data_IF_847801025868
#
_entry.id   IF_847801025868
#
_cell.length_a   1.000
_cell.length_b   1.000
_cell.length_c   1.000
_cell.angle_alpha   90.00
_cell.angle_beta   90.00
_cell.angle_gamma   90.00
#
_symmetry.space_group_name_H-M   'P 1'
#
loop_
_entity.id
_entity.type
_entity.pdbx_description
1 polymer ?
#
# COMPACT_ATOMS: atom_id res chain seq x y z
N UNK A 1 -6.82 19.23 14.38
CA UNK A 1 -6.91 17.94 14.46
C UNK A 1 -7.33 16.96 13.67
N UNK A 2 -6.84 16.18 12.80
CA UNK A 2 -7.01 15.69 11.45
C UNK A 2 -6.90 14.23 12.47
N UNK A 3 -8.52 13.62 12.30
CA UNK A 3 -9.53 12.31 12.61
C UNK A 3 -9.38 11.77 11.45
N UNK A 4 -7.69 10.98 10.23
CA UNK A 4 -8.28 10.68 9.77
C UNK A 4 -8.22 9.09 10.06
N UNK A 5 -9.42 8.70 9.51
CA UNK A 5 -9.90 7.10 9.96
C UNK A 5 -8.94 6.33 9.04
N UNK A 6 -8.37 5.81 9.20
CA UNK A 6 -7.47 5.17 8.40
C UNK A 6 -7.76 3.40 9.30
N UNK A 7 -7.85 2.35 8.48
CA UNK A 7 -8.03 1.26 9.34
C UNK A 7 -6.94 0.41 9.51
N UNK A 8 -5.37 0.96 9.38
CA UNK A 8 -4.42 0.21 9.92
C UNK A 8 -3.72 1.52 10.37
N UNK A 9 -3.19 1.06 12.10
CA UNK A 9 -3.36 2.03 13.33
C UNK A 9 -2.14 3.11 13.05
N UNK A 10 -1.23 3.24 12.26
CA UNK A 10 -0.40 4.40 12.04
C UNK A 10 0.62 3.94 10.81
N UNK A 11 1.12 5.71 10.25
CA UNK A 11 1.46 5.63 8.92
C UNK A 11 3.03 4.59 8.68
N UNK A 12 2.95 3.97 8.04
CA UNK A 12 3.94 2.79 7.33
C UNK A 12 4.81 3.89 7.13
N UNK A 13 6.61 4.13 7.22
CA UNK A 13 7.32 4.74 6.35
C UNK A 13 8.16 4.09 5.32
N UNK A 14 8.53 4.97 4.47
CA UNK A 14 9.29 4.45 3.04
C UNK A 14 10.43 5.55 2.83
N UNK A 15 11.17 5.50 2.19
CA UNK A 15 12.57 6.44 1.93
C UNK A 15 12.36 6.95 0.50
N UNK A 16 12.72 7.03 0.13
CA UNK A 16 13.14 7.74 -1.19
C UNK A 16 13.14 6.64 -2.25
N UNK A 17 13.26 6.38 -3.12
CA UNK A 17 14.05 5.01 -4.11
C UNK A 17 13.86 3.72 -3.27
N UNK A 18 13.47 3.87 -2.39
CA UNK A 18 13.27 2.37 -1.41
C UNK A 18 12.42 1.86 -2.70
N UNK A 19 12.28 0.25 -2.57
CA UNK A 19 11.00 -0.44 -2.83
C UNK A 19 10.88 -1.63 -1.98
N UNK A 20 9.73 -1.76 -1.18
CA UNK A 20 8.81 -2.55 -0.56
C UNK A 20 8.00 -3.03 -1.24
N UNK A 21 7.41 -4.44 -0.96
CA UNK A 21 6.29 -5.08 -0.62
C UNK A 21 5.45 -5.04 0.46
N UNK A 22 4.66 -4.93 0.88
CA UNK A 22 3.21 -4.31 2.02
C UNK A 22 2.93 -6.02 2.24
N UNK A 23 2.49 -6.34 3.24
CA UNK A 23 1.47 -7.97 3.55
C UNK A 23 0.21 -6.77 4.62
N UNK A 24 -0.99 -7.40 4.32
CA UNK A 24 -2.12 -7.01 4.81
C UNK A 24 -3.21 -8.12 4.93
N UNK A 25 -3.54 -8.60 6.24
CA UNK A 25 -3.90 -9.57 6.93
C UNK A 25 -5.56 -9.33 7.00
N UNK A 26 -6.59 -10.24 6.52
CA UNK A 26 -7.61 -9.85 6.43
C UNK A 26 -8.51 -11.14 8.01
N UNK A 27 -7.74 -10.39 9.06
CA UNK A 27 -8.47 -11.23 10.14
C UNK A 27 -9.66 -11.87 10.11
N UNK A 28 -9.88 -13.35 10.41
CA UNK A 28 -11.03 -13.85 10.57
C UNK A 28 -11.42 -13.95 8.80
N UNK A 29 -11.08 -14.47 8.28
CA UNK A 29 -11.50 -14.90 6.84
C UNK A 29 -10.98 -15.68 6.39
N UNK A 30 -11.86 -16.80 5.87
CA UNK A 30 -11.65 -18.25 5.72
C UNK A 30 -10.68 -18.40 4.46
N UNK A 31 -10.93 -17.23 3.31
CA UNK A 31 -10.46 -17.75 2.31
C UNK A 31 -9.96 -15.98 1.62
N UNK A 32 -9.09 -15.25 1.01
CA UNK A 32 -9.02 -14.33 0.40
C UNK A 32 -8.27 -14.48 -1.08
N UNK A 33 -8.87 -13.71 -1.96
CA UNK A 33 -8.98 -13.82 -3.39
C UNK A 33 -8.90 -12.47 -4.19
N UNK A 34 -8.34 -12.87 -5.61
CA UNK A 34 -8.79 -11.56 -6.66
C UNK A 34 -7.94 -10.25 -6.11
N UNK A 35 -6.71 -10.09 -5.46
CA UNK A 35 -6.35 -8.90 -5.09
C UNK A 35 -6.09 -7.71 -6.05
N UNK A 36 -6.76 -6.67 -6.23
CA UNK A 36 -6.33 -5.83 -6.38
C UNK A 36 -6.24 -4.07 -5.60
N UNK A 37 -5.31 -3.61 -6.23
CA UNK A 37 -4.63 -2.44 -5.54
C UNK A 37 -3.98 -1.07 -6.15
N UNK A 38 -5.09 -0.15 -5.69
CA UNK A 38 -4.91 1.25 -6.15
C UNK A 38 -3.73 2.25 -4.92
N UNK A 39 -3.06 2.62 -5.82
CA UNK A 39 -2.14 3.85 -4.82
C UNK A 39 -2.15 5.50 -5.32
N UNK A 40 -2.26 6.04 -4.01
CA UNK A 40 -2.80 7.66 -4.44
C UNK A 40 -1.89 8.11 -4.01
N UNK A 41 -1.48 9.41 -4.92
CA UNK A 41 -0.74 10.44 -4.31
C UNK A 41 -1.23 11.69 -4.48
N UNK A 42 -1.79 12.65 -3.11
CA UNK A 42 -2.20 13.38 -3.10
C UNK A 42 -3.83 13.65 -3.96
N UNK A 43 -4.49 12.46 -3.77
CA UNK A 43 -5.76 11.98 -4.37
C UNK A 43 -5.66 12.03 -5.84
N UNK A 44 -4.49 11.80 -6.32
CA UNK A 44 -4.18 11.12 -7.58
C UNK A 44 -3.94 9.76 -7.41
N UNK A 45 -4.38 8.96 -8.71
CA UNK A 45 -3.91 7.38 -8.81
C UNK A 45 -2.62 7.97 -9.62
N UNK A 46 -1.64 6.60 -8.73
CA UNK A 46 -0.45 7.00 -9.38
C UNK A 46 -0.01 5.57 -9.24
N UNK A 47 -0.87 4.36 -9.03
CA UNK A 47 -0.61 2.94 -9.72
C UNK A 47 0.25 2.25 -10.36
N UNK A 48 0.50 2.83 -11.63
CA UNK A 48 0.91 2.35 -12.47
C UNK A 48 2.54 3.11 -12.62
N UNK A 49 3.11 3.85 -12.11
CA UNK A 49 4.40 4.36 -11.92
C UNK A 49 4.85 4.31 -10.63
N UNK A 50 4.09 3.74 -9.13
CA UNK A 50 4.95 3.39 -8.86
C UNK A 50 4.88 1.58 -8.42
N UNK A 51 3.56 0.95 -8.87
CA UNK A 51 4.05 -0.26 -8.42
C UNK A 51 4.39 -1.14 -9.65
N UNK A 52 5.78 -2.09 -9.14
CA UNK A 52 6.33 -2.49 -10.52
C UNK A 52 5.64 -3.34 -11.09
N UNK A 53 5.71 -3.14 -12.61
CA UNK A 53 5.29 -3.67 -13.23
C UNK A 53 6.08 -5.10 -13.50
N UNK A 54 5.39 -6.18 -13.87
CA UNK A 54 5.91 -7.64 -13.68
C UNK A 54 6.21 -8.61 -12.27
N UNK A 55 5.76 -7.94 -11.05
CA UNK A 55 5.26 -8.62 -9.65
C UNK A 55 4.45 -9.08 -10.11
N UNK A 56 3.69 -9.39 -9.48
CA UNK A 56 2.37 -10.47 -8.90
C UNK A 56 1.94 -10.48 -7.16
N UNK A 57 0.67 -9.76 -7.29
CA UNK A 57 0.27 -9.97 -5.42
C UNK A 57 0.39 -11.43 -5.35
N UNK A 58 0.66 -11.97 -3.99
CA UNK A 58 1.10 -13.42 -3.67
C UNK A 58 -0.16 -13.24 -2.35
N UNK A 59 -1.18 -14.54 -2.27
CA UNK A 59 -2.12 -14.28 -1.32
C UNK A 59 -1.50 -15.75 -0.78
N UNK A 60 -1.21 -16.23 0.86
CA UNK A 60 -1.51 -17.03 1.02
C UNK A 60 -2.07 -17.05 2.36
N UNK A 61 -3.36 -17.68 2.42
CA UNK A 61 -4.09 -17.78 3.41
C UNK A 61 -4.83 -16.85 3.81
N UNK A 62 -5.32 -16.11 4.86
CA UNK A 62 -6.07 -14.71 4.57
C UNK A 62 -5.04 -13.75 4.54
N UNK A 63 -3.28 -13.71 4.27
CA UNK A 63 -2.92 -12.93 4.09
C UNK A 63 -2.54 -12.69 2.75
N UNK A 64 -2.15 -10.95 2.18
CA UNK A 64 -2.12 -10.46 0.97
C UNK A 64 -0.78 -9.58 1.15
N UNK A 65 -0.08 -10.43 0.05
CA UNK A 65 1.23 -9.68 -0.18
C UNK A 65 1.61 -9.19 -1.27
N UNK A 66 1.47 -7.43 -1.48
CA UNK A 66 1.09 -6.63 -2.43
C UNK A 66 2.33 -6.78 -3.40
N UNK A 67 2.18 -6.68 -4.35
CA UNK A 67 3.48 -6.38 -6.29
C UNK A 67 4.19 -4.89 -5.05
N UNK A 68 5.64 -4.84 -5.17
CA UNK A 68 6.34 -3.91 -4.50
C UNK A 68 5.54 -2.85 -5.05
N UNK A 69 5.62 -1.59 -4.14
CA UNK A 69 5.76 -0.26 -4.20
C UNK A 69 7.17 0.43 -4.57
N UNK A 70 7.49 1.28 -5.31
CA UNK A 70 8.59 2.07 -5.41
C UNK A 70 8.28 3.26 -4.81
N UNK A 71 8.80 4.09 -4.21
CA UNK A 71 9.08 5.69 -3.75
C UNK A 71 9.74 6.10 -4.52
N UNK A 72 8.94 7.17 -5.90
CA UNK A 72 9.81 7.64 -6.98
C UNK A 72 11.05 9.00 -6.16
N UNK A 73 12.12 9.00 -7.08
CA UNK A 73 12.62 9.91 -6.74
C UNK A 73 11.72 11.51 -6.60
N UNK A 74 11.70 12.33 -5.60
CA UNK A 74 10.91 13.74 -5.41
C UNK A 74 9.55 13.51 -5.31
N UNK A 75 9.83 12.05 -4.19
CA UNK A 75 8.11 11.58 -3.42
C UNK A 75 8.21 11.81 -2.44
N UNK A 76 9.72 12.46 -1.62
CA UNK A 76 9.79 12.91 -0.01
C UNK A 76 8.87 13.92 0.51
N UNK A 77 8.51 13.83 1.42
CA UNK A 77 7.15 14.47 2.23
C UNK A 77 6.07 14.11 1.08
N UNK A 78 5.70 13.21 1.03
CA UNK A 78 4.60 13.04 -0.04
C UNK A 78 4.14 11.74 1.10
N UNK A 79 2.88 11.33 1.05
CA UNK A 79 2.18 10.17 1.35
C UNK A 79 1.37 9.74 0.23
N UNK A 80 1.43 8.50 0.31
CA UNK A 80 0.48 7.68 -0.89
C UNK A 80 -0.90 6.70 0.04
N UNK A 81 -1.89 6.78 -0.59
CA UNK A 81 -2.79 6.38 0.60
C UNK A 81 -3.41 4.36 -0.49
N UNK A 82 -2.68 3.79 0.37
CA UNK A 82 -2.70 2.69 -0.69
C UNK A 82 -4.22 1.72 0.28
N UNK A 83 -5.01 1.33 -1.15
CA UNK A 83 -6.08 0.77 -1.43
C UNK A 83 -5.81 -0.72 -1.79
N UNK A 84 -6.65 -1.61 -1.15
CA UNK A 84 -6.41 -2.93 -1.29
C UNK A 84 -7.58 -3.26 -1.45
N UNK A 85 -8.20 -3.95 -2.44
CA UNK A 85 -9.69 -4.64 -2.06
C UNK A 85 -9.41 -5.88 -2.22
N UNK A 86 -9.88 -7.11 -2.16
CA UNK A 86 -9.81 -8.32 -2.05
C UNK A 86 -11.53 -8.79 -2.01
N UNK A 87 -11.38 -10.44 -2.73
CA UNK A 87 -12.61 -10.97 -2.81
C UNK A 87 -12.27 -11.65 -1.22
N UNK A 88 -12.88 -12.02 0.10
CA UNK A 88 -13.25 -12.21 1.09
C UNK A 88 -14.36 -13.10 1.31
N UNK A 89 -14.48 -14.31 1.30
CA UNK A 89 -15.62 -15.06 2.10
C UNK A 89 -17.02 -14.56 1.05
N UNK A 90 -16.32 -14.54 -0.27
CA UNK A 90 -17.49 -14.29 -1.50
C UNK A 90 -18.21 -12.62 -1.45
N UNK A 91 -17.73 -11.75 -0.61
CA UNK A 91 -17.54 -10.39 -0.12
C UNK A 91 -16.35 -9.79 -0.72
N UNK A 92 -16.45 -8.60 -1.30
CA UNK A 92 -15.62 -7.26 -1.41
C UNK A 92 -15.09 -6.65 -0.52
N UNK A 93 -13.72 -6.86 -0.14
CA UNK A 93 -13.46 -6.23 0.71
C UNK A 93 -12.19 -4.56 0.87
N UNK A 94 -12.32 -3.86 1.33
CA UNK A 94 -10.91 -3.02 1.04
C UNK A 94 -10.82 -2.79 2.23
N UNK A 95 -9.37 -2.37 1.98
CA UNK A 95 -8.19 -2.26 3.45
C UNK A 95 -7.46 -1.23 2.71
N UNK A 96 -6.96 -0.33 3.93
CA UNK A 96 -6.46 0.79 3.60
C UNK A 96 -5.65 1.36 4.49
N UNK A 97 -4.13 1.32 4.37
CA UNK A 97 -3.21 2.22 4.82
C UNK A 97 -2.68 3.57 4.34
N UNK A 98 -1.52 4.11 5.10
CA UNK A 98 -0.88 4.99 4.84
C UNK A 98 0.34 5.29 4.69
N UNK A 99 1.26 5.44 3.87
CA UNK A 99 2.52 5.35 3.59
C UNK A 99 2.93 6.96 3.21
N UNK A 100 3.87 6.95 4.80
CA UNK A 100 4.58 8.45 4.95
C UNK A 100 6.24 7.88 3.87
N UNK A 101 6.36 8.91 2.56
CA UNK A 101 7.67 8.73 2.22
C UNK A 101 8.44 10.11 3.17
N UNK A 102 9.61 9.56 3.11
CA UNK A 102 10.89 10.50 4.00
C UNK A 102 11.70 10.52 3.22
N UNK A 103 11.68 12.14 3.13
CA UNK A 103 12.86 12.56 1.87
C UNK A 103 14.24 11.51 2.45
N UNK A 104 15.12 11.44 1.21
CA UNK A 104 16.63 11.26 1.49
C UNK A 104 17.23 12.54 2.24
N UNK A 105 17.22 12.56 3.23
CA UNK A 105 18.28 13.41 4.21
C UNK A 105 19.63 12.88 3.70
N UNK A 106 19.72 14.24 2.22
CA UNK A 106 21.45 14.42 2.45
C UNK A 106 22.05 14.71 3.74
N UNK A 107 22.96 14.22 4.66
CA UNK A 107 23.91 14.56 5.00
C UNK A 107 25.11 15.81 4.55
N UNK A 108 23.85 16.63 4.73
CA UNK A 108 25.24 18.13 4.59
C UNK A 108 25.94 18.71 5.55
#
# INVERSE_FOLDING_TARGET
>A
MNNGIWLIESPVQMVEGEVIAYSVDWLGASKVETPDVIVYKNGQDVTSTVMVSGDSHVVSGNVVTLKKITAQNNDGGNQYVVVVECGVDNNIERRKFLVQVVGGSAET
#
